data_IF_822257719866
#
_entry.id   IF_822257719866
#
_cell.length_a   1.000
_cell.length_b   1.000
_cell.length_c   1.000
_cell.angle_alpha   90.00
_cell.angle_beta   90.00
_cell.angle_gamma   90.00
#
_symmetry.space_group_name_H-M   'P 1'
#
loop_
_entity.id
_entity.type
_entity.pdbx_description
1 polymer ?
#
# COMPACT_ATOMS: atom_id res chain seq x y z
N UNK A 1 7.85 104.15 0.22
CA UNK A 1 8.95 104.28 1.39
C UNK A 1 9.29 102.82 2.09
N UNK A 2 10.51 102.86 2.28
CA UNK A 2 11.84 102.72 3.31
C UNK A 2 12.21 101.97 3.94
N UNK A 3 12.65 100.95 3.61
CA UNK A 3 14.37 100.78 3.97
C UNK A 3 14.68 100.22 5.42
N UNK A 4 15.21 99.23 5.50
CA UNK A 4 16.08 98.71 6.10
C UNK A 4 16.36 96.96 6.40
N UNK A 5 17.23 96.27 5.95
CA UNK A 5 18.94 96.57 5.65
C UNK A 5 19.35 96.43 7.32
N UNK A 6 19.91 94.79 7.42
CA UNK A 6 21.00 94.74 7.91
C UNK A 6 21.48 92.80 8.18
N UNK A 7 22.70 93.18 7.80
CA UNK A 7 23.82 92.30 7.21
C UNK A 7 23.61 90.72 8.35
N UNK A 8 24.20 89.88 7.92
CA UNK A 8 25.13 88.68 8.05
C UNK A 8 26.03 88.47 9.47
N UNK A 9 26.40 87.17 10.21
CA UNK A 9 27.86 86.81 9.82
C UNK A 9 27.72 85.41 9.88
N UNK A 10 28.39 84.98 8.99
CA UNK A 10 29.00 83.33 8.85
C UNK A 10 29.50 82.57 9.94
N UNK A 11 29.03 81.86 10.11
CA UNK A 11 29.55 80.22 10.59
C UNK A 11 29.46 78.98 10.49
N UNK A 12 30.70 78.43 9.59
CA UNK A 12 30.92 77.44 9.23
C UNK A 12 30.71 75.88 10.35
N UNK A 13 30.23 74.84 10.33
CA UNK A 13 30.42 74.08 11.23
C UNK A 13 29.92 72.89 10.69
N UNK A 14 30.95 72.38 9.70
CA UNK A 14 30.70 70.63 9.46
C UNK A 14 30.78 69.44 10.07
N UNK A 15 29.59 68.79 10.80
CA UNK A 15 29.40 67.60 11.74
C UNK A 15 29.54 66.59 10.08
N UNK A 16 30.29 66.31 9.97
CA UNK A 16 30.32 64.86 9.03
C UNK A 16 30.29 64.00 10.01
N UNK A 17 29.02 63.07 9.62
CA UNK A 17 28.32 62.03 10.28
C UNK A 17 28.90 61.02 9.33
N UNK A 18 29.97 60.07 10.07
CA UNK A 18 30.41 59.02 9.17
C UNK A 18 29.11 58.13 9.51
N UNK A 19 28.53 57.27 8.76
CA UNK A 19 27.80 56.20 8.55
C UNK A 19 28.57 54.87 8.34
N UNK A 20 29.14 53.92 9.40
CA UNK A 20 29.90 52.64 9.44
C UNK A 20 28.61 51.62 9.08
N UNK A 21 28.53 51.62 7.45
CA UNK A 21 27.70 49.95 6.79
C UNK A 21 28.41 48.74 7.80
N UNK A 22 27.90 48.64 8.89
CA UNK A 22 28.51 46.84 9.46
C UNK A 22 27.45 46.13 8.75
N UNK A 23 28.44 45.86 7.26
CA UNK A 23 27.69 44.86 6.80
C UNK A 23 27.17 43.30 7.61
N UNK A 24 26.28 43.43 7.77
CA UNK A 24 26.01 41.74 8.76
C UNK A 24 26.32 40.85 7.25
N UNK A 25 26.97 39.71 7.24
CA UNK A 25 27.41 38.93 6.51
C UNK A 25 26.55 37.79 7.08
N UNK A 26 25.67 37.45 6.08
CA UNK A 26 25.02 36.03 6.46
C UNK A 26 25.98 35.07 5.72
N UNK A 27 25.40 34.29 7.33
CA UNK A 27 26.10 32.80 7.37
C UNK A 27 25.69 32.21 6.68
N UNK A 28 26.17 31.21 5.62
CA UNK A 28 25.28 30.27 4.91
C UNK A 28 24.69 29.30 5.46
N UNK A 29 23.17 29.18 5.24
CA UNK A 29 22.43 28.54 5.80
C UNK A 29 23.20 27.34 5.07
N UNK A 30 23.77 26.06 6.53
CA UNK A 30 23.85 25.21 5.87
C UNK A 30 23.03 24.08 5.69
N UNK A 31 23.34 23.56 4.45
CA UNK A 31 21.65 22.87 4.00
C UNK A 31 21.98 21.40 4.61
N UNK A 32 21.10 21.65 5.17
CA UNK A 32 20.34 20.57 5.80
C UNK A 32 20.69 19.19 5.31
N UNK A 33 21.76 18.18 5.71
CA UNK A 33 22.22 17.10 5.27
C UNK A 33 21.02 16.10 4.78
N UNK A 34 20.43 16.20 3.60
CA UNK A 34 19.62 15.30 3.34
C UNK A 34 20.19 14.00 3.09
N UNK A 35 20.12 12.83 4.36
CA UNK A 35 20.47 11.61 3.61
C UNK A 35 20.06 11.39 2.52
N UNK A 36 20.40 10.01 1.92
CA UNK A 36 20.62 9.44 0.43
C UNK A 36 19.21 9.72 0.02
N UNK A 37 19.08 10.40 -0.63
CA UNK A 37 17.62 9.72 -1.48
C UNK A 37 17.43 8.64 -1.69
N UNK A 38 16.08 8.86 -1.36
CA UNK A 38 15.74 6.95 -1.93
C UNK A 38 15.11 7.28 -3.10
N UNK A 39 15.47 6.09 -3.75
CA UNK A 39 14.72 5.50 -5.24
C UNK A 39 13.52 5.92 -5.48
N UNK A 40 13.51 6.14 -6.63
CA UNK A 40 12.26 6.37 -7.31
C UNK A 40 11.49 5.10 -7.81
N UNK A 41 12.29 4.48 -8.10
CA UNK A 41 11.92 3.10 -8.91
C UNK A 41 12.78 2.22 -8.28
N UNK A 42 12.30 0.88 -8.30
CA UNK A 42 12.93 -0.53 -7.62
C UNK A 42 12.73 -1.61 -8.61
N UNK A 43 14.17 -2.07 -8.90
CA UNK A 43 14.03 -3.12 -9.95
C UNK A 43 13.70 -4.27 -9.60
N UNK A 44 12.27 -5.23 -10.36
CA UNK A 44 12.71 -6.58 -9.40
C UNK A 44 13.24 -7.64 -10.25
N UNK A 45 13.58 -8.97 -9.99
CA UNK A 45 13.87 -10.06 -11.05
C UNK A 45 12.56 -10.44 -11.49
N UNK A 46 12.45 -11.23 -12.49
CA UNK A 46 11.42 -11.95 -12.67
C UNK A 46 12.18 -12.84 -13.65
N UNK A 47 10.90 -13.97 -14.11
CA UNK A 47 11.61 -15.30 -14.76
C UNK A 47 11.47 -15.01 -16.39
N UNK A 48 12.48 -15.96 -16.71
CA UNK A 48 12.63 -15.58 -18.45
C UNK A 48 11.64 -15.70 -19.17
N UNK A 49 10.41 -16.10 -19.09
CA UNK A 49 9.35 -16.68 -19.93
C UNK A 49 8.21 -15.06 -19.13
N UNK A 50 8.46 -14.48 -18.22
CA UNK A 50 7.68 -13.08 -18.20
C UNK A 50 7.37 -13.10 -16.73
N UNK A 51 6.93 -12.05 -16.27
CA UNK A 51 6.80 -12.11 -14.93
C UNK A 51 5.91 -11.18 -14.51
N UNK A 52 4.53 -11.52 -13.69
CA UNK A 52 3.40 -10.56 -13.13
C UNK A 52 3.57 -10.10 -11.90
N UNK A 53 3.28 -9.08 -11.62
CA UNK A 53 3.59 -9.01 -9.91
C UNK A 53 1.87 -8.65 -9.21
N UNK A 54 1.77 -8.53 -7.81
CA UNK A 54 0.39 -7.96 -7.36
C UNK A 54 0.57 -7.51 -5.97
N UNK A 55 1.27 -8.36 -4.87
CA UNK A 55 1.11 -7.52 -3.82
C UNK A 55 2.85 -6.92 -2.87
N UNK A 56 2.62 -5.86 -2.07
CA UNK A 56 3.48 -5.39 -1.60
C UNK A 56 3.51 -5.34 0.11
N UNK A 57 4.25 -5.75 0.60
CA UNK A 57 4.59 -5.81 2.13
C UNK A 57 5.62 -5.10 2.86
N UNK A 58 5.61 -3.96 3.86
CA UNK A 58 6.80 -3.25 4.11
C UNK A 58 7.05 -3.66 5.57
N UNK A 59 8.12 -4.05 5.71
CA UNK A 59 8.30 -3.67 7.08
C UNK A 59 9.28 -2.64 7.37
N UNK A 60 8.39 -1.52 8.28
CA UNK A 60 9.25 -0.19 8.00
C UNK A 60 9.77 0.19 9.18
N UNK A 61 9.89 -0.87 10.02
CA UNK A 61 11.18 -0.53 11.04
C UNK A 61 12.46 -1.19 10.70
N UNK A 62 12.20 -1.90 9.52
CA UNK A 62 13.57 -2.36 9.14
C UNK A 62 13.87 -2.05 7.61
N UNK A 63 13.46 -0.99 7.34
CA UNK A 63 13.03 -0.57 5.79
C UNK A 63 13.01 -1.78 5.05
N UNK A 64 12.63 -2.13 5.00
CA UNK A 64 12.29 -3.95 3.95
C UNK A 64 10.88 -3.68 3.20
N UNK A 65 11.16 -3.91 2.29
CA UNK A 65 9.48 -4.68 1.68
C UNK A 65 9.78 -6.25 0.83
N UNK A 66 8.90 -6.56 0.61
CA UNK A 66 8.51 -8.07 -0.06
C UNK A 66 7.48 -7.87 -1.32
N UNK A 67 7.45 -8.32 -2.40
CA UNK A 67 6.72 -8.41 -3.81
C UNK A 67 6.37 -9.45 -3.60
N UNK A 68 5.31 -9.91 -3.82
CA UNK A 68 5.04 -11.12 -4.58
C UNK A 68 4.48 -11.23 -6.20
N UNK A 69 4.50 -12.53 -6.60
CA UNK A 69 4.92 -12.70 -8.06
C UNK A 69 3.90 -13.66 -8.29
N UNK A 70 2.88 -13.39 -9.55
CA UNK A 70 1.86 -14.05 -9.34
C UNK A 70 2.32 -15.23 -10.59
N UNK A 71 3.23 -15.05 -11.37
CA UNK A 71 3.71 -16.25 -12.31
C UNK A 71 4.44 -16.99 -11.29
N UNK A 72 4.36 -17.93 -10.90
CA UNK A 72 5.30 -19.06 -10.13
C UNK A 72 5.24 -18.80 -8.61
N UNK A 73 4.84 -17.82 -8.73
CA UNK A 73 4.62 -17.22 -6.94
C UNK A 73 6.15 -17.28 -6.17
N UNK A 74 6.84 -16.53 -6.71
CA UNK A 74 7.93 -16.46 -6.36
C UNK A 74 7.87 -14.49 -4.95
N UNK A 75 8.61 -14.84 -4.10
CA UNK A 75 8.43 -13.16 -3.37
C UNK A 75 9.97 -12.74 -3.18
N UNK A 76 10.19 -11.53 -4.21
CA UNK A 76 11.48 -10.80 -3.97
C UNK A 76 11.37 -9.42 -2.95
N UNK A 77 12.20 -9.44 -2.16
CA UNK A 77 12.85 -8.66 -1.45
C UNK A 77 13.51 -7.12 -1.56
N UNK A 78 13.22 -6.32 -1.37
CA UNK A 78 14.23 -5.37 -1.31
C UNK A 78 14.50 -4.27 -0.01
N UNK A 79 15.18 -2.73 -0.47
CA UNK A 79 15.30 -2.08 0.58
C UNK A 79 14.77 -1.14 0.11
N UNK A 80 14.34 -0.15 1.25
CA UNK A 80 13.64 0.73 0.46
C UNK A 80 14.90 2.50 0.35
N UNK A 81 16.06 1.93 0.97
CA UNK A 81 17.27 2.76 0.73
C UNK A 81 18.24 2.37 -0.28
N UNK A 82 18.09 1.23 -0.85
CA UNK A 82 18.36 0.79 -2.32
C UNK A 82 17.59 -0.05 -3.26
N UNK A 83 17.59 0.70 -4.80
CA UNK A 83 17.06 0.43 -5.98
C UNK A 83 16.73 -1.08 -6.38
N UNK A 84 17.68 -2.30 -6.13
CA UNK A 84 17.77 -3.32 -6.36
C UNK A 84 16.63 -4.22 -5.52
N UNK A 85 16.08 -5.25 -6.27
CA UNK A 85 15.80 -6.20 -5.43
C UNK A 85 16.08 -7.66 -5.46
N UNK A 86 16.13 -8.37 -4.42
CA UNK A 86 16.49 -9.80 -5.20
C UNK A 86 15.39 -11.15 -4.98
N UNK A 87 15.74 -12.02 -5.14
CA UNK A 87 14.69 -13.02 -4.70
C UNK A 87 15.01 -13.47 -3.43
N UNK A 88 14.00 -13.50 -2.86
CA UNK A 88 13.68 -14.23 -1.32
C UNK A 88 12.97 -15.15 -0.73
N UNK A 89 12.10 -15.51 -1.52
CA UNK A 89 11.43 -17.56 -1.57
C UNK A 89 11.17 -17.63 -2.97
N UNK A 90 12.04 -19.16 -3.71
CA UNK A 90 11.27 -19.26 -5.21
C UNK A 90 9.79 -19.67 -4.87
N UNK A 91 9.63 -19.96 -5.88
CA UNK A 91 7.96 -20.51 -6.35
C UNK A 91 8.35 -21.66 -7.21
N UNK A 92 7.78 -21.81 -7.85
CA UNK A 92 7.33 -23.08 -9.05
C UNK A 92 7.27 -24.01 -8.31
N UNK A 93 6.07 -24.11 -7.11
CA UNK A 93 5.70 -25.29 -6.40
C UNK A 93 6.73 -25.55 -5.38
N UNK A 94 7.52 -24.52 -4.61
CA UNK A 94 8.15 -23.93 -3.33
C UNK A 94 7.45 -24.28 -2.40
N UNK A 95 7.42 -24.83 -1.52
CA UNK A 95 6.23 -25.03 -0.33
C UNK A 95 4.60 -25.29 -0.58
N UNK A 96 4.36 -25.66 -2.13
CA UNK A 96 3.44 -25.94 -2.73
C UNK A 96 2.90 -24.98 -3.22
N UNK A 97 3.63 -23.29 -3.50
CA UNK A 97 3.27 -21.98 -4.15
C UNK A 97 3.48 -21.82 -5.49
N UNK A 98 2.59 -21.76 -6.25
CA UNK A 98 2.76 -21.71 -7.90
C UNK A 98 2.33 -20.16 -8.30
N UNK A 99 1.23 -19.31 -7.09
CA UNK A 99 1.33 -18.24 -7.36
C UNK A 99 1.09 -17.36 -6.18
N UNK A 100 1.32 -16.11 -6.00
CA UNK A 100 1.32 -15.46 -4.79
C UNK A 100 0.72 -13.72 -5.10
N UNK A 101 -0.43 -13.75 -4.13
CA UNK A 101 -0.77 -12.42 -4.45
C UNK A 101 -0.23 -10.89 -2.97
N UNK A 102 -1.86 -10.86 -2.65
CA UNK A 102 -1.46 -9.93 -1.44
C UNK A 102 0.05 -10.33 -0.35
N UNK A 103 0.45 -9.40 0.24
CA UNK A 103 1.80 -9.87 1.09
C UNK A 103 1.30 -8.76 1.89
N UNK A 104 1.73 -9.08 3.39
CA UNK A 104 2.19 -8.05 4.32
C UNK A 104 3.13 -8.53 5.80
N UNK A 105 3.42 -7.69 6.34
CA UNK A 105 4.45 -7.98 6.95
C UNK A 105 3.83 -7.41 9.08
N UNK A 106 4.07 -7.98 9.47
CA UNK A 106 3.47 -8.00 11.15
C UNK A 106 4.67 -7.09 11.80
N UNK A 107 3.89 -6.73 13.35
CA UNK A 107 5.36 -5.90 14.18
C UNK A 107 6.64 -6.73 14.56
N UNK A 108 6.21 -8.67 14.59
CA UNK A 108 7.25 -9.42 14.64
C UNK A 108 8.16 -9.87 13.27
N UNK A 109 8.16 -9.14 12.42
CA UNK A 109 8.58 -9.31 10.95
C UNK A 109 8.09 -10.47 10.46
N UNK A 110 7.23 -11.28 10.61
CA UNK A 110 6.44 -12.41 9.82
C UNK A 110 5.81 -11.72 8.29
N UNK A 111 6.00 -12.96 7.81
CA UNK A 111 5.90 -12.56 6.17
C UNK A 111 4.03 -13.09 6.11
N UNK A 112 3.06 -12.44 5.37
CA UNK A 112 1.76 -13.44 5.21
C UNK A 112 1.60 -12.98 3.77
N UNK A 113 1.43 -14.10 3.25
CA UNK A 113 1.00 -14.28 1.50
C UNK A 113 -0.46 -14.90 1.23
N UNK A 114 -0.95 -14.43 0.64
CA UNK A 114 -2.27 -14.62 0.20
C UNK A 114 -1.90 -15.28 -1.42
N UNK A 115 -2.25 -16.62 -1.56
CA UNK A 115 -2.27 -17.61 -2.76
C UNK A 115 -2.99 -17.35 -4.11
N UNK A 116 -3.82 -16.43 -3.72
CA UNK A 116 -4.63 -16.30 -5.32
C UNK A 116 -5.78 -17.58 -5.08
N UNK A 117 -5.93 -18.16 -6.72
CA UNK A 117 -6.23 -19.37 -7.14
C UNK A 117 -5.36 -20.96 -7.26
N UNK A 118 -4.52 -20.24 -5.94
CA UNK A 118 -3.12 -21.43 -5.99
C UNK A 118 -3.78 -22.62 -5.87
N UNK A 119 -4.94 -23.37 -5.00
CA UNK A 119 -5.38 -24.25 -4.58
C UNK A 119 -6.05 -25.16 -5.81
N UNK A 120 -7.17 -24.17 -6.35
CA UNK A 120 -8.28 -24.26 -7.54
C UNK A 120 -7.19 -23.79 -8.66
N UNK A 121 -5.89 -23.80 -9.03
CA UNK A 121 -5.10 -23.69 -10.49
C UNK A 121 -5.11 -24.85 -10.99
N UNK A 122 -4.68 -26.13 -9.90
CA UNK A 122 -4.23 -27.19 -10.60
C UNK A 122 -5.54 -28.90 -9.38
N UNK A 123 -6.53 -28.87 -10.61
CA UNK A 123 -7.21 -29.92 -9.71
C UNK A 123 -6.10 -31.43 -10.03
N UNK A 124 -5.34 -31.64 -9.68
CA UNK A 124 -4.79 -32.88 -9.97
C UNK A 124 -3.98 -32.83 -8.09
N UNK A 125 -3.78 -31.51 -7.50
CA UNK A 125 -2.90 -30.65 -6.40
C UNK A 125 -4.44 -30.17 -5.29
N UNK A 126 -5.60 -31.04 -5.30
CA UNK A 126 -6.23 -30.40 -4.08
C UNK A 126 -5.75 -30.38 -2.40
N UNK A 127 -4.40 -30.71 -2.08
CA UNK A 127 -3.61 -30.31 -1.21
C UNK A 127 -2.70 -29.01 -0.91
N UNK A 128 -2.90 -28.01 -2.07
CA UNK A 128 -1.99 -26.91 -1.55
C UNK A 128 -2.48 -26.33 -1.30
N UNK A 129 -1.71 -25.50 -0.32
CA UNK A 129 -1.63 -24.08 0.16
C UNK A 129 -2.89 -23.15 -0.62
N UNK A 130 -3.51 -22.62 0.27
CA UNK A 130 -4.39 -21.30 0.07
C UNK A 130 -3.50 -19.88 0.44
N UNK A 131 -2.08 -20.30 1.84
CA UNK A 131 -1.74 -19.40 2.03
C UNK A 131 -0.14 -19.43 2.74
N UNK A 132 0.61 -18.57 2.68
CA UNK A 132 1.64 -18.84 3.98
C UNK A 132 2.23 -17.65 4.88
N UNK A 133 2.59 -18.48 5.82
CA UNK A 133 3.51 -17.59 6.69
C UNK A 133 4.68 -17.71 6.71
N UNK A 134 5.99 -16.47 6.75
CA UNK A 134 7.15 -17.25 6.80
C UNK A 134 7.74 -16.19 7.75
N UNK A 135 8.87 -16.85 8.60
CA UNK A 135 9.45 -15.60 9.43
C UNK A 135 10.30 -14.79 8.15
N UNK A 136 10.99 -13.44 9.39
CA UNK A 136 11.98 -12.53 8.53
C UNK A 136 13.07 -13.04 7.66
N UNK A 137 13.18 -14.47 8.02
CA UNK A 137 14.39 -14.85 7.56
C UNK A 137 13.93 -16.02 6.39
N UNK A 138 12.79 -15.95 6.13
CA UNK A 138 12.75 -17.07 5.12
C UNK A 138 12.28 -18.17 5.53
N UNK A 139 12.14 -19.00 6.99
CA UNK A 139 11.84 -19.78 7.29
C UNK A 139 10.11 -20.01 7.24
N UNK A 140 9.67 -21.41 6.58
CA UNK A 140 8.26 -21.76 6.48
C UNK A 140 7.57 -21.88 8.23
N UNK A 141 6.55 -21.16 8.50
CA UNK A 141 6.06 -21.30 9.63
C UNK A 141 4.52 -22.15 9.58
N UNK A 142 4.27 -21.64 8.82
CA UNK A 142 2.96 -22.47 8.48
C UNK A 142 2.26 -22.19 6.68
N UNK A 143 2.00 -22.98 6.23
CA UNK A 143 1.37 -23.28 5.00
C UNK A 143 -0.23 -23.76 5.05
N UNK A 144 -1.48 -23.04 4.93
CA UNK A 144 -2.68 -23.42 5.29
C UNK A 144 -3.59 -23.27 4.19
N UNK A 145 -4.27 -24.33 4.03
CA UNK A 145 -5.76 -24.27 3.62
C UNK A 145 -6.65 -23.16 4.39
N UNK A 146 -7.50 -22.61 3.93
CA UNK A 146 -8.84 -22.04 4.34
C UNK A 146 -9.77 -23.05 4.48
N UNK A 147 -10.77 -23.03 5.18
CA UNK A 147 -12.01 -23.96 5.37
C UNK A 147 -13.19 -23.76 4.33
N UNK A 148 -12.91 -23.34 2.98
CA UNK A 148 -13.90 -23.07 2.14
C UNK A 148 -13.56 -23.65 0.35
N UNK A 149 -13.86 -24.36 -0.34
CA UNK A 149 -13.52 -24.65 -1.48
C UNK A 149 -14.12 -23.21 -2.78
N UNK A 150 -12.97 -23.32 -3.31
CA UNK A 150 -12.86 -22.24 -4.37
C UNK A 150 -12.73 -20.86 -4.01
N UNK A 151 -11.79 -20.86 -2.69
CA UNK A 151 -11.64 -19.28 -2.10
C UNK A 151 -10.71 -19.12 -3.30
N UNK A 152 -10.43 -17.24 -3.77
CA UNK A 152 -9.70 -16.57 -3.93
C UNK A 152 -9.05 -15.96 -3.32
N UNK A 153 -7.81 -15.90 -2.53
CA UNK A 153 -7.61 -15.31 -0.95
C UNK A 153 -6.76 -13.95 -1.84
N UNK A 154 -6.76 -12.56 -1.96
CA UNK A 154 -6.37 -11.78 -2.77
C UNK A 154 -5.61 -10.98 -1.82
N UNK A 155 -5.72 -10.26 -0.87
CA UNK A 155 -5.69 -9.02 -0.19
C UNK A 155 -5.14 -9.71 1.13
N UNK A 156 -4.26 -9.01 2.29
CA UNK A 156 -3.86 -9.40 3.75
C UNK A 156 -3.82 -7.82 4.07
N UNK A 157 -4.46 -7.89 5.20
CA UNK A 157 -4.14 -7.09 6.38
C UNK A 157 -3.61 -7.87 7.94
N UNK A 158 -2.87 -7.34 8.80
CA UNK A 158 -2.61 -7.42 10.04
C UNK A 158 -3.32 -6.59 11.04
N UNK A 159 -4.71 -7.06 11.77
CA UNK A 159 -5.36 -6.66 13.00
C UNK A 159 -4.55 -6.43 14.03
N UNK A 160 -5.68 -5.77 15.44
CA UNK A 160 -5.03 -5.17 16.22
C UNK A 160 -5.15 -6.33 17.31
N UNK A 161 -5.89 -7.67 16.75
CA UNK A 161 -5.21 -9.03 17.71
C UNK A 161 -3.90 -9.18 17.49
N UNK A 162 -3.32 -8.74 16.08
CA UNK A 162 -1.66 -9.65 15.83
C UNK A 162 -2.33 -10.85 14.90
N UNK A 163 -3.30 -11.00 14.46
CA UNK A 163 -3.82 -11.71 13.74
C UNK A 163 -4.02 -11.62 12.24
N UNK A 164 -3.54 -11.99 11.65
CA UNK A 164 -3.37 -11.76 9.69
C UNK A 164 -5.09 -12.13 9.17
N UNK A 165 -5.68 -10.89 8.32
CA UNK A 165 -7.35 -11.29 8.09
C UNK A 165 -7.02 -10.83 6.06
N UNK A 166 -7.57 -12.51 5.83
CA UNK A 166 -7.49 -12.07 4.21
C UNK A 166 -9.03 -12.26 3.91
N UNK A 167 -8.65 -11.28 2.52
CA UNK A 167 -10.04 -10.98 1.82
C UNK A 167 -9.82 -12.27 0.40
N UNK A 168 -11.53 -12.53 0.52
CA UNK A 168 -11.24 -13.83 -1.03
C UNK A 168 -12.29 -13.15 -2.11
N UNK A 169 -11.65 -12.59 -3.22
CA UNK A 169 -12.01 -12.12 -4.16
C UNK A 169 -13.09 -13.11 -5.43
N UNK A 170 -13.19 -14.27 -4.68
CA UNK A 170 -14.20 -15.30 -5.25
C UNK A 170 -16.03 -14.58 -5.38
N UNK A 171 -16.78 -14.95 -6.38
CA UNK A 171 -18.16 -14.06 -6.01
C UNK A 171 -18.40 -14.63 -4.34
N UNK A 172 -18.28 -15.16 -3.60
CA UNK A 172 -18.43 -15.26 -2.01
C UNK A 172 -17.95 -15.08 -1.31
N UNK A 173 -18.49 -13.10 -0.51
CA UNK A 173 -17.55 -12.02 -0.38
C UNK A 173 -17.36 -12.80 0.98
N UNK A 174 -15.79 -13.26 1.56
CA UNK A 174 -15.47 -13.76 2.71
C UNK A 174 -14.35 -12.93 3.09
N UNK A 175 -13.92 -13.40 4.44
CA UNK A 175 -12.44 -13.09 4.87
C UNK A 175 -12.39 -13.53 5.95
N UNK A 176 -11.09 -14.61 5.67
CA UNK A 176 -10.49 -15.62 6.52
C UNK A 176 -9.54 -15.03 7.78
N UNK A 177 -9.21 -15.68 9.01
CA UNK A 177 -8.73 -15.19 9.87
C UNK A 177 -7.45 -16.25 10.23
N UNK A 178 -5.83 -15.55 10.04
CA UNK A 178 -5.24 -16.55 10.38
C UNK A 178 -4.15 -15.80 11.54
N UNK A 179 -4.28 -17.38 12.83
CA UNK A 179 -4.05 -16.91 13.87
C UNK A 179 -3.19 -18.04 14.30
N UNK A 180 -1.93 -17.77 15.47
CA UNK A 180 -1.23 -18.73 16.03
C UNK A 180 -1.75 -18.50 17.46
N UNK A 181 -2.00 -19.35 17.89
CA UNK A 181 -2.40 -20.05 19.47
C UNK A 181 -0.95 -21.31 19.91
N UNK A 182 -1.53 -21.80 20.97
CA UNK A 182 -1.09 -22.52 21.74
C UNK A 182 -0.78 -24.40 20.81
N UNK A 183 -1.79 -24.10 20.17
CA UNK A 183 -2.22 -25.45 19.29
C UNK A 183 -0.95 -25.33 17.77
N UNK A 184 -1.03 -24.21 17.67
CA UNK A 184 -0.32 -24.19 16.35
C UNK A 184 -0.63 -22.64 15.31
N UNK A 185 -0.73 -23.08 14.31
CA UNK A 185 -1.30 -22.03 12.98
C UNK A 185 -2.60 -22.64 12.90
N UNK A 186 -3.33 -21.60 12.54
CA UNK A 186 -4.91 -21.78 12.15
C UNK A 186 -5.37 -21.15 11.12
N UNK A 187 -6.15 -21.56 10.04
CA UNK A 187 -6.99 -21.12 9.06
C UNK A 187 -8.18 -21.03 9.49
N UNK A 188 -9.18 -19.80 9.86
CA UNK A 188 -10.76 -20.38 9.78
C UNK A 188 -11.29 -18.72 9.41
N UNK A 189 -12.51 -19.29 9.16
CA UNK A 189 -13.65 -18.22 8.60
C UNK A 189 -14.04 -17.18 9.30
N UNK A 190 -13.76 -16.06 9.30
CA UNK A 190 -13.90 -15.02 10.33
C UNK A 190 -15.79 -14.03 9.91
N UNK A 191 -15.56 -14.02 8.68
CA UNK A 191 -16.79 -13.24 8.07
C UNK A 191 -16.95 -13.80 6.88
N UNK A 192 -18.46 -14.52 6.26
CA UNK A 192 -19.36 -14.39 5.69
C UNK A 192 -19.78 -13.52 5.59
N UNK A 193 -20.20 -12.89 4.65
CA UNK A 193 -20.84 -11.51 4.46
C UNK A 193 -21.79 -11.80 3.44
N UNK A 194 -21.98 -12.12 2.45
CA UNK A 194 -23.35 -12.91 1.69
C UNK A 194 -24.38 -12.66 1.97
N UNK A 195 -25.29 -12.34 3.14
CA UNK A 195 -26.02 -11.93 3.99
C UNK A 195 -26.19 -10.73 3.63
N UNK A 196 -24.76 -9.42 3.65
CA UNK A 196 -24.73 -7.93 3.18
C UNK A 196 -24.57 -7.92 2.22
N UNK A 197 -23.50 -8.35 1.56
CA UNK A 197 -22.70 -7.45 0.24
C UNK A 197 -23.19 -8.66 -0.99
N UNK A 198 -23.75 -8.27 -1.74
CA UNK A 198 -24.20 -8.78 -2.41
C UNK A 198 -23.54 -9.29 -3.47
N UNK A 199 -23.30 -10.71 -3.78
CA UNK A 199 -22.74 -11.61 -5.07
C UNK A 199 -22.38 -11.33 -6.44
N UNK A 200 -21.40 -10.43 -6.89
CA UNK A 200 -20.85 -10.04 -8.40
C UNK A 200 -19.74 -11.18 -9.16
N UNK A 201 -20.27 -10.69 -10.18
CA UNK A 201 -19.25 -11.50 -11.20
C UNK A 201 -18.15 -11.23 -11.10
N UNK A 202 -16.83 -11.72 -11.12
CA UNK A 202 -15.55 -10.86 -11.23
C UNK A 202 -14.78 -11.06 -10.12
N UNK A 203 -14.03 -10.09 -9.36
CA UNK A 203 -13.48 -9.86 -8.21
C UNK A 203 -13.82 -9.19 -7.51
N UNK A 204 -14.40 -9.82 -6.39
CA UNK A 204 -15.44 -9.43 -5.00
C UNK A 204 -14.63 -8.33 -4.31
N UNK A 205 -14.31 -8.92 -2.88
CA UNK A 205 -13.49 -8.02 -1.98
C UNK A 205 -12.09 -8.64 -2.30
N UNK A 206 -11.68 -7.38 -2.54
CA UNK A 206 -9.90 -7.22 -2.85
C UNK A 206 -8.97 -6.24 -1.62
N UNK A 207 -8.57 -5.14 -1.78
CA UNK A 207 -7.87 -4.24 -1.19
C UNK A 207 -8.22 -4.33 0.33
N UNK A 208 -7.60 -4.67 1.90
CA UNK A 208 -7.75 -4.83 2.91
C UNK A 208 -7.01 -4.15 3.89
N UNK A 209 -7.74 -3.36 4.62
CA UNK A 209 -7.12 -2.59 5.80
C UNK A 209 -7.34 -2.81 7.06
N UNK A 210 -6.64 -2.48 8.40
CA UNK A 210 -7.44 -2.56 9.38
C UNK A 210 -7.35 -0.57 10.10
N UNK A 211 -8.45 -0.63 10.60
CA UNK A 211 -8.36 1.04 10.94
C UNK A 211 -7.56 1.14 12.25
N UNK A 212 -6.87 2.50 12.38
CA UNK A 212 -5.95 2.50 13.47
C UNK A 212 -6.66 2.76 14.77
N UNK A 213 -7.90 3.00 14.75
CA UNK A 213 -8.69 2.43 16.67
C UNK A 213 -8.51 1.28 16.58
N UNK A 214 -8.32 0.15 16.03
CA UNK A 214 -8.44 -1.51 16.28
C UNK A 214 -9.86 -1.68 16.19
N UNK A 215 -10.95 -0.64 15.71
CA UNK A 215 -12.15 -1.24 15.44
C UNK A 215 -12.75 -2.42 14.51
N UNK A 216 -12.33 -1.60 13.11
CA UNK A 216 -12.60 -2.32 12.00
C UNK A 216 -11.47 -2.68 10.70
N UNK A 217 -12.01 -3.58 10.36
CA UNK A 217 -11.43 -3.75 8.99
C UNK A 217 -12.02 -2.76 7.91
N UNK A 218 -11.74 -2.68 6.81
CA UNK A 218 -12.34 -1.79 5.53
C UNK A 218 -11.56 -3.05 4.19
N UNK A 219 -12.66 -3.15 3.29
CA UNK A 219 -12.39 -3.21 2.47
C UNK A 219 -12.83 -3.03 1.01
N UNK A 220 -12.40 -2.97 -0.24
CA UNK A 220 -13.10 -2.70 -1.56
C UNK A 220 -13.55 -3.72 -2.11
N UNK A 221 -14.78 -3.70 -2.57
CA UNK A 221 -15.69 -4.84 -3.62
C UNK A 221 -15.68 -3.99 -5.35
N UNK A 222 -14.36 -4.75 -5.81
CA UNK A 222 -13.50 -4.27 -6.83
C UNK A 222 -14.72 -4.21 -8.29
N UNK A 223 -15.61 -5.02 -8.37
CA UNK A 223 -16.49 -4.94 -9.56
C UNK A 223 -17.53 -3.99 -8.84
N UNK A 224 -18.05 -3.41 -8.11
CA UNK A 224 -18.60 -2.04 -7.83
C UNK A 224 -18.25 -0.99 -7.07
N UNK A 225 -17.19 -1.53 -7.07
CA UNK A 225 -16.06 0.43 -6.35
C UNK A 225 -16.47 0.31 -4.75
N UNK A 226 -17.44 -0.36 -4.11
CA UNK A 226 -17.97 -0.39 -2.86
C UNK A 226 -16.96 -0.35 -1.80
N UNK A 227 -16.50 0.64 -0.83
CA UNK A 227 -16.22 0.18 0.49
C UNK A 227 -16.97 -0.34 1.21
N UNK A 228 -16.43 -1.15 2.38
CA UNK A 228 -17.39 -2.19 3.32
C UNK A 228 -16.50 -1.84 4.63
N UNK A 229 -16.86 -1.49 5.58
CA UNK A 229 -16.24 -2.01 7.26
C UNK A 229 -17.41 -2.72 8.04
N UNK A 230 -15.91 -3.68 8.31
CA UNK A 230 -16.61 -5.18 9.37
C UNK A 230 -16.05 -4.65 10.33
N UNK A 231 -16.80 -4.50 11.46
CA UNK A 231 -16.41 -4.55 12.61
C UNK A 231 -15.97 -5.74 13.40
N UNK A 232 -14.86 -5.61 13.84
CA UNK A 232 -13.91 -6.24 14.85
C UNK A 232 -14.61 -6.76 16.21
N UNK A 233 -15.44 -6.43 16.81
CA UNK A 233 -16.22 -6.27 17.93
C UNK A 233 -17.62 -7.42 17.79
N UNK A 234 -18.15 -7.39 16.43
CA UNK A 234 -19.95 -7.92 16.12
C UNK A 234 -19.60 -8.26 15.05
N UNK A 235 -20.59 -8.83 14.62
CA UNK A 235 -20.80 -9.70 13.12
C UNK A 235 -21.49 -8.56 12.02
N UNK A 236 -21.23 -6.72 12.45
CA UNK A 236 -21.69 -5.91 11.78
C UNK A 236 -20.89 -5.77 10.20
N UNK A 237 -21.52 -6.10 9.34
CA UNK A 237 -20.68 -5.38 8.01
C UNK A 237 -21.49 -4.49 7.24
N UNK A 238 -20.67 -2.73 6.82
CA UNK A 238 -21.92 -1.98 6.53
C UNK A 238 -21.06 -1.24 5.51
N UNK A 239 -22.05 -0.97 4.33
CA UNK A 239 -21.32 0.14 3.56
C UNK A 239 -20.38 1.68 3.98
N UNK A 240 -19.39 1.81 3.41
CA UNK A 240 -19.02 3.15 3.79
C UNK A 240 -19.45 3.69 2.17
N UNK A 241 -20.46 4.88 2.79
CA UNK A 241 -20.65 5.74 1.77
C UNK A 241 -19.44 6.96 1.18
N UNK A 242 -19.34 7.01 0.09
CA UNK A 242 -18.23 7.74 -0.76
C UNK A 242 -19.35 9.19 -1.06
N UNK A 243 -18.73 10.05 -0.76
CA UNK A 243 -19.48 11.28 -1.52
C UNK A 243 -19.14 11.03 -3.08
N UNK A 244 -20.12 11.90 -4.07
CA UNK A 244 -20.29 11.97 -4.98
C UNK A 244 -19.15 12.20 -5.97
N UNK A 245 -18.69 11.71 -6.79
CA UNK A 245 -17.73 12.14 -8.06
C UNK A 245 -16.74 11.31 -7.19
N UNK A 246 -16.75 10.14 -6.80
CA UNK A 246 -15.51 9.33 -6.03
C UNK A 246 -16.22 7.89 -6.75
N UNK A 247 -15.39 7.59 -7.92
CA UNK A 247 -15.28 6.06 -8.42
C UNK A 247 -14.93 5.30 -8.01
N UNK A 248 -14.96 4.58 -7.60
CA UNK A 248 -13.60 2.78 -6.91
C UNK A 248 -13.75 1.81 -7.69
N UNK A 249 -14.39 1.99 -8.60
CA UNK A 249 -14.51 0.27 -9.26
C UNK A 249 -13.79 0.12 -9.78
N UNK A 250 -12.81 -1.65 -10.38
CA UNK A 250 -11.41 -1.50 -10.28
C UNK A 250 -10.54 -1.10 -9.00
N UNK A 251 -11.10 -0.82 -7.78
CA UNK A 251 -10.13 -0.82 -6.69
C UNK A 251 -9.57 -1.87 -6.52
N UNK A 252 -8.15 -2.06 -6.13
CA UNK A 252 -7.32 -2.81 -5.71
C UNK A 252 -6.73 -2.75 -4.66
N UNK A 253 -5.72 -2.60 -4.48
CA UNK A 253 -5.10 -1.92 -3.32
C UNK A 253 -5.51 -1.01 -2.17
N UNK A 254 -5.57 -1.03 -0.87
CA UNK A 254 -5.82 -0.07 0.30
C UNK A 254 -4.47 -0.02 0.70
N UNK A 255 -4.28 1.39 0.93
CA UNK A 255 -3.53 2.17 1.96
C UNK A 255 -4.22 2.95 2.61
N UNK A 256 -4.16 2.42 4.32
CA UNK A 256 -4.45 3.60 5.00
C UNK A 256 -3.20 4.19 6.12
N UNK A 257 -3.40 5.49 5.81
CA UNK A 257 -2.66 6.16 7.03
C UNK A 257 -3.44 7.06 7.47
N UNK A 258 -3.63 7.08 8.94
CA UNK A 258 -4.24 8.25 9.99
C UNK A 258 -6.02 8.09 9.36
N UNK A 259 -6.52 8.89 8.80
CA UNK A 259 -7.85 9.01 8.32
C UNK A 259 -8.21 9.16 6.29
N UNK A 260 -6.74 9.06 6.34
CA UNK A 260 -6.34 9.25 4.72
C UNK A 260 -6.33 8.06 4.25
N UNK A 261 -7.36 7.67 3.31
CA UNK A 261 -7.40 6.21 2.67
C UNK A 261 -6.98 6.55 1.14
N UNK A 262 -6.11 5.66 0.52
CA UNK A 262 -5.66 5.84 -1.36
C UNK A 262 -6.23 4.36 -1.23
N UNK A 263 -6.80 4.32 -2.74
CA UNK A 263 -7.35 3.08 -3.34
C UNK A 263 -6.87 2.88 -4.86
N UNK A 264 -5.59 2.38 -5.06
CA UNK A 264 -5.24 1.76 -6.29
C UNK A 264 -6.45 0.90 -7.27
N UNK A 265 -6.34 1.96 -8.33
CA UNK A 265 -7.44 1.70 -9.38
C UNK A 265 -6.55 0.88 -9.98
N UNK A 266 -6.95 -0.48 -10.70
CA UNK A 266 -5.39 -0.80 -11.11
C UNK A 266 -5.48 -0.45 -12.86
N UNK A 267 -6.17 -1.40 -13.70
CA UNK A 267 -7.16 -1.26 -15.01
C UNK A 267 -7.24 0.22 -15.39
N UNK A 268 -8.55 0.89 -14.62
CA UNK A 268 -8.56 2.64 -14.86
C UNK A 268 -7.20 3.80 -14.78
N UNK A 269 -6.13 3.43 -14.17
CA UNK A 269 -5.08 3.79 -13.72
C UNK A 269 -4.99 4.81 -13.44
N UNK A 270 -5.75 4.89 -11.92
CA UNK A 270 -6.11 5.94 -11.10
C UNK A 270 -5.66 5.72 -9.61
N UNK A 271 -5.12 6.47 -8.75
CA UNK A 271 -5.02 6.78 -7.77
C UNK A 271 -6.10 7.48 -6.73
N UNK A 272 -7.00 6.95 -6.15
CA UNK A 272 -8.08 8.08 -5.41
C UNK A 272 -7.32 7.79 -4.50
N UNK A 273 -7.90 9.24 -3.26
CA UNK A 273 -7.31 9.40 -1.81
C UNK A 273 -9.05 10.00 -1.61
N UNK A 274 -9.42 9.43 -0.75
CA UNK A 274 -10.47 9.65 0.13
C UNK A 274 -10.12 10.31 1.96
N UNK A 275 -10.79 10.99 2.23
CA UNK A 275 -10.95 11.72 3.68
C UNK A 275 -12.21 10.53 4.42
N UNK A 276 -11.34 9.44 5.54
CA UNK A 276 -11.96 8.88 6.48
C UNK A 276 -12.81 10.16 7.50
N UNK A 277 -14.07 9.62 7.72
CA UNK A 277 -14.97 10.59 9.44
C UNK A 277 -15.36 9.02 9.72
N UNK A 278 -16.11 9.68 11.54
CA UNK A 278 -16.93 8.57 11.70
C UNK A 278 -16.96 7.98 12.01
N UNK A 279 -15.72 7.47 12.54
CA UNK A 279 -15.47 6.58 13.37
C UNK A 279 -14.57 5.36 11.79
N UNK A 280 -14.59 5.82 10.74
CA UNK A 280 -14.10 5.01 9.44
C UNK A 280 -15.43 4.71 9.14
N UNK A 281 -16.53 5.49 9.20
CA UNK A 281 -17.59 4.40 8.74
C UNK A 281 -18.25 5.47 7.60
N UNK A 282 -17.74 6.92 7.16
CA UNK A 282 -17.81 7.75 5.58
C UNK A 282 -16.53 8.48 5.31
N UNK A 283 -16.69 8.27 3.88
CA UNK A 283 -15.45 8.67 3.01
C UNK A 283 -15.83 10.08 2.04
N UNK A 284 -15.05 10.93 2.16
CA UNK A 284 -15.46 11.80 1.27
C UNK A 284 -13.41 11.94 0.24
N UNK A 285 -14.27 12.10 -0.88
CA UNK A 285 -12.97 12.52 -2.06
C UNK A 285 -11.67 13.45 -1.32
N UNK A 286 -10.84 13.44 -1.46
CA UNK A 286 -10.05 14.67 -1.54
C UNK A 286 -8.94 14.60 -2.88
N UNK A 287 -8.99 13.54 -3.79
CA UNK A 287 -7.75 13.40 -4.92
C UNK A 287 -8.87 12.22 -6.06
N UNK A 288 -8.58 12.21 -7.11
CA UNK A 288 -8.55 11.27 -7.94
C UNK A 288 -7.25 11.63 -8.97
N UNK A 289 -6.26 10.82 -9.00
CA UNK A 289 -4.86 11.32 -9.97
C UNK A 289 -4.85 10.01 -10.70
N UNK A 290 -4.80 10.68 -12.21
CA UNK A 290 -4.46 9.31 -13.09
C UNK A 290 -2.84 9.06 -12.53
N UNK A 291 -2.26 7.43 -12.47
CA UNK A 291 -1.64 7.50 -12.61
C UNK A 291 -0.64 6.98 -14.27
N UNK A 292 0.74 6.48 -13.93
CA UNK A 292 1.52 6.81 -15.13
C UNK A 292 0.49 5.29 -16.14
N UNK A 293 -0.05 6.33 -17.37
CA UNK A 293 -0.73 5.91 -18.87
C UNK A 293 0.00 4.14 -18.96
N UNK A 294 1.10 3.43 -18.66
CA UNK A 294 1.71 2.82 -19.61
C UNK A 294 2.40 1.26 -18.08
N UNK A 295 1.36 1.83 -17.12
CA UNK A 295 1.16 0.88 -16.07
C UNK A 295 0.23 0.23 -15.32
N UNK A 296 0.01 -0.46 -15.01
CA UNK A 296 -1.18 -1.28 -14.42
C UNK A 296 -0.45 -1.08 -12.71
N UNK A 297 -0.98 -0.59 -11.98
CA UNK A 297 -0.52 -0.59 -10.46
C UNK A 297 -1.68 -1.49 -9.81
N UNK A 298 -1.14 -2.04 -8.76
CA UNK A 298 -2.49 -3.16 -8.13
C UNK A 298 -2.27 -2.68 -6.80
N UNK A 299 -1.22 -2.51 -5.91
CA UNK A 299 -1.45 -1.99 -4.66
C UNK A 299 -0.06 -1.26 -4.27
N UNK A 300 0.32 -0.88 -2.98
CA UNK A 300 0.95 0.38 -2.95
C UNK A 300 1.21 -0.32 -1.26
N UNK A 301 2.81 0.31 -1.02
CA UNK A 301 2.79 -0.01 0.52
C UNK A 301 3.26 1.54 1.20
N UNK A 302 3.32 1.65 2.43
CA UNK A 302 3.11 3.87 2.71
C UNK A 302 4.56 3.43 3.09
N UNK A 303 5.56 4.71 2.35
CA UNK A 303 6.91 4.93 3.25
C UNK A 303 7.15 6.50 3.35
N UNK A 304 6.85 6.70 4.22
CA UNK A 304 7.32 8.52 4.31
C UNK A 304 6.79 9.60 3.38
N UNK A 305 5.17 9.57 3.46
CA UNK A 305 5.25 10.32 2.69
C UNK A 305 5.13 10.09 0.93
N UNK A 306 5.40 8.67 0.23
CA UNK A 306 5.07 7.94 -1.00
C UNK A 306 4.37 6.60 -0.72
N UNK A 307 3.74 6.21 -1.81
CA UNK A 307 3.46 4.97 -2.25
C UNK A 307 4.55 3.96 -2.98
N UNK A 308 5.05 2.73 -2.60
CA UNK A 308 5.72 2.17 -3.33
C UNK A 308 4.52 1.42 -3.95
N UNK A 309 3.87 1.50 -5.07
CA UNK A 309 3.43 0.97 -6.15
C UNK A 309 3.76 -0.34 -7.34
N UNK A 310 3.25 -1.38 -6.90
CA UNK A 310 3.22 -2.09 -7.89
C UNK A 310 3.08 -2.11 -9.57
N UNK A 311 3.99 -2.27 -10.30
CA UNK A 311 3.68 -2.26 -11.65
C UNK A 311 3.62 -3.90 -12.00
N UNK A 312 2.16 -3.95 -12.18
CA UNK A 312 2.01 -5.60 -12.17
C UNK A 312 2.13 -6.42 -13.42
N UNK A 313 2.39 -5.24 -14.28
CA UNK A 313 2.52 -5.95 -15.95
C UNK A 313 1.07 -6.88 -16.16
N UNK A 314 0.14 -6.64 -15.88
CA UNK A 314 -1.38 -7.58 -16.07
C UNK A 314 -1.50 -7.11 -17.76
N UNK A 315 -1.59 -5.93 -18.22
CA UNK A 315 -1.85 -5.91 -19.15
C UNK A 315 -1.04 -6.29 -20.37
N UNK A 316 0.28 -6.85 -20.24
CA UNK A 316 0.83 -7.58 -20.90
C UNK A 316 0.93 -9.38 -21.37
N UNK A 317 -0.15 -9.64 -20.49
CA UNK A 317 -0.66 -11.07 -20.31
C UNK A 317 0.82 -11.50 -19.96
N UNK A 318 0.92 -12.82 -20.74
CA UNK A 318 1.78 -13.88 -20.26
C UNK A 318 3.33 -13.38 -21.14
N UNK A 319 3.16 -12.53 -21.88
CA UNK A 319 4.30 -12.54 -22.34
C UNK A 319 5.28 -11.02 -21.91
N UNK A 320 5.14 -11.09 -20.67
CA UNK A 320 5.67 -9.53 -20.17
C UNK A 320 6.64 -9.66 -19.53
N UNK A 321 7.18 -8.97 -20.04
CA UNK A 321 8.94 -8.37 -20.23
C UNK A 321 9.11 -7.86 -19.47
N UNK A 322 10.81 -7.78 -18.85
CA UNK A 322 11.56 -6.21 -18.60
C UNK A 322 11.55 -4.89 -18.99
N UNK A 323 11.30 -3.96 -18.32
CA UNK A 323 11.66 -3.95 -17.07
C UNK A 323 10.42 -4.19 -15.64
N UNK A 324 10.37 -4.87 -14.82
CA UNK A 324 9.64 -5.22 -13.75
C UNK A 324 10.29 -4.33 -12.62
N UNK A 325 9.23 -3.67 -11.99
CA UNK A 325 9.18 -2.30 -11.11
C UNK A 325 8.39 -2.21 -9.85
N UNK A 326 8.54 -1.97 -8.63
CA UNK A 326 8.08 -1.09 -7.91
C UNK A 326 8.27 0.68 -8.42
N UNK A 327 7.13 1.27 -7.90
CA UNK A 327 7.23 2.90 -8.02
C UNK A 327 6.89 3.76 -7.24
N UNK A 328 7.59 4.71 -6.82
CA UNK A 328 7.38 5.58 -5.86
C UNK A 328 6.84 6.48 -5.89
N UNK A 329 5.08 6.38 -5.88
CA UNK A 329 4.51 7.52 -6.34
C UNK A 329 4.40 8.54 -4.88
N UNK A 330 4.63 10.28 -4.86
CA UNK A 330 4.56 10.94 -3.89
C UNK A 330 2.97 10.69 -3.50
N UNK A 331 2.98 11.17 -2.22
CA UNK A 331 1.47 11.09 -1.78
C UNK A 331 1.79 12.52 -0.46
N UNK A 332 0.37 13.57 -1.01
CA UNK A 332 0.37 14.45 0.43
C UNK A 332 -0.58 14.00 1.17
#
# INVERSE_FOLDING_TARGET
MERGGAEVPSGRGVIGIAVCCAGVAAAPVAAADRGPSRPDVYQLPGQPTGSTFEGIGLDARRGVFYVSEVTGGEISRGRVDAPDTREWLGGNDTDGRITARGITVDRQGRVYIAGGPNRTSDPARPDRPDLWVYSSQGRLLAALQVPATGAFLNDVTIGPDGAAYFTDSSPTPRIFRVAQDRSGWSASLWRDATATIPTQAGFNLNGIVATPDGRALLAVQSVTGRLWRFDLRSDRVDPVPVTAGADLTGGDGLVLRGDTLYVVRNFPRQLVSLRLTGGFSRATLLAAVATDADRVFTTAAYDRGRLLAVDSRFDDGAAAAPPYQVVALPVR
#
